data_IF_862189820347
#
_entry.id   IF_862189820347
#
_cell.length_a   1.000
_cell.length_b   1.000
_cell.length_c   1.000
_cell.angle_alpha   90.00
_cell.angle_beta   90.00
_cell.angle_gamma   90.00
#
_symmetry.space_group_name_H-M   'P 1'
#
loop_
_entity.id
_entity.type
_entity.pdbx_description
1 polymer ?
#
# COMPACT_ATOMS: atom_id res chain seq x y z
N UNK A 1 -17.25 31.56 1.94
CA UNK A 1 -17.97 29.89 1.91
C UNK A 1 -17.21 28.92 0.54
N UNK A 2 -17.15 29.81 -0.86
CA UNK A 2 -16.53 29.38 -1.41
C UNK A 2 -15.08 28.77 -1.87
N UNK A 3 -14.50 29.66 -0.91
CA UNK A 3 -12.98 29.17 -0.60
C UNK A 3 -12.63 28.16 0.27
N UNK A 4 -13.59 28.07 1.31
CA UNK A 4 -13.48 26.49 2.07
C UNK A 4 -13.86 25.11 1.69
N UNK A 5 -15.58 25.38 0.80
CA UNK A 5 -15.34 24.42 -0.01
C UNK A 5 -14.17 23.81 -1.13
N UNK A 6 -13.68 24.64 -1.89
CA UNK A 6 -12.14 24.57 -2.92
C UNK A 6 -11.29 23.91 -1.78
N UNK A 7 -10.93 23.91 -0.75
CA UNK A 7 -10.05 23.79 0.52
C UNK A 7 -10.05 22.64 0.65
N UNK A 8 -11.76 22.19 1.14
CA UNK A 8 -11.83 20.72 1.89
C UNK A 8 -11.71 19.70 0.26
N UNK A 9 -12.32 19.88 -0.48
CA UNK A 9 -12.00 19.11 -2.01
C UNK A 9 -10.90 18.60 -2.19
N UNK A 10 -9.80 19.60 -1.95
CA UNK A 10 -8.29 20.03 -2.20
C UNK A 10 -8.07 18.66 -0.91
N UNK A 11 -8.10 18.76 0.14
CA UNK A 11 -7.93 17.82 1.26
C UNK A 11 -8.33 16.36 1.22
N UNK A 12 -9.53 16.25 0.39
CA UNK A 12 -10.41 14.88 0.53
C UNK A 12 -9.06 14.39 -0.72
N UNK A 13 -9.50 14.86 -1.83
CA UNK A 13 -8.00 14.56 -2.90
C UNK A 13 -6.65 14.37 -2.27
N UNK A 14 -6.17 14.93 -2.00
CA UNK A 14 -5.20 14.69 -1.19
C UNK A 14 -5.10 13.48 -0.03
N UNK A 15 -6.06 13.50 0.88
CA UNK A 15 -6.16 11.93 1.43
C UNK A 15 -6.16 10.55 0.98
N UNK A 16 -6.73 11.11 -0.24
CA UNK A 16 -7.14 9.67 -1.20
C UNK A 16 -5.65 9.05 -1.98
N UNK A 17 -5.13 10.08 -2.15
CA UNK A 17 -4.06 10.17 -2.95
C UNK A 17 -3.20 9.67 -2.03
N UNK A 18 -2.75 9.63 -1.06
CA UNK A 18 -1.88 9.41 -0.01
C UNK A 18 -2.11 8.00 0.70
N UNK A 19 -3.29 7.96 0.62
CA UNK A 19 -3.40 6.83 1.13
C UNK A 19 -3.47 5.47 -0.07
N UNK A 20 -3.87 5.85 -1.13
CA UNK A 20 -3.38 4.82 -2.57
C UNK A 20 -1.82 4.87 -2.34
N UNK A 21 -0.77 5.77 -2.27
CA UNK A 21 0.70 5.88 -2.49
C UNK A 21 0.78 5.02 -1.20
N UNK A 22 0.67 5.07 -0.44
CA UNK A 22 1.17 4.48 0.82
C UNK A 22 0.71 2.66 1.06
N UNK A 23 -0.45 2.39 0.17
CA UNK A 23 -1.20 1.35 -0.22
C UNK A 23 -0.27 0.78 -1.05
N UNK A 24 -0.09 1.37 -2.52
CA UNK A 24 0.99 0.98 -3.54
C UNK A 24 2.38 0.75 -2.91
N UNK A 25 2.70 1.42 -1.73
CA UNK A 25 4.15 1.18 -1.63
C UNK A 25 4.41 0.50 -0.94
N UNK A 26 3.45 -0.30 -0.13
CA UNK A 26 3.02 -1.81 0.34
C UNK A 26 2.68 -2.35 -0.28
N UNK A 27 2.23 -2.45 -1.40
CA UNK A 27 2.22 -3.77 -2.47
C UNK A 27 3.07 -3.69 -3.55
N UNK A 28 3.89 -2.94 -3.65
CA UNK A 28 4.87 -2.80 -4.89
C UNK A 28 5.82 -3.35 -3.66
N UNK A 29 6.61 -2.90 -2.81
CA UNK A 29 7.51 -3.95 -1.71
C UNK A 29 7.18 -5.38 -1.71
N UNK A 30 6.09 -5.60 -1.29
CA UNK A 30 5.53 -7.24 -1.66
C UNK A 30 5.73 -8.27 -2.83
N UNK A 31 5.14 -7.92 -3.82
CA UNK A 31 5.56 -7.88 -5.48
C UNK A 31 7.07 -7.90 -5.60
N UNK A 32 8.18 -7.13 -4.89
CA UNK A 32 9.33 -7.30 -5.10
C UNK A 32 9.89 -8.28 -3.92
N UNK A 33 9.33 -9.11 -2.66
CA UNK A 33 9.37 -9.96 -1.99
C UNK A 33 8.76 -11.15 -3.10
N UNK A 34 7.68 -11.17 -3.40
CA UNK A 34 7.32 -12.57 -4.28
C UNK A 34 8.12 -12.74 -5.10
N UNK A 35 8.58 -12.04 -6.09
CA UNK A 35 9.74 -12.07 -7.30
C UNK A 35 11.23 -12.53 -6.83
N UNK A 36 11.63 -11.84 -4.95
CA UNK A 36 12.72 -12.78 -4.23
C UNK A 36 12.48 -14.09 -3.77
N UNK A 37 11.57 -14.03 -3.27
CA UNK A 37 10.92 -15.46 -2.84
C UNK A 37 10.55 -16.48 -3.80
N UNK A 38 10.32 -16.40 -4.84
CA UNK A 38 9.99 -17.58 -6.12
C UNK A 38 11.24 -17.26 -6.71
N UNK A 39 12.43 -16.50 -6.44
CA UNK A 39 13.93 -17.03 -6.91
C UNK A 39 14.81 -17.78 -5.98
N UNK A 40 14.39 -17.82 -4.69
CA UNK A 40 14.62 -18.55 -3.16
C UNK A 40 13.82 -20.04 -3.90
N UNK A 41 13.48 -20.38 -4.37
CA UNK A 41 12.41 -21.09 -3.99
C UNK A 41 11.70 -22.24 -3.57
N UNK A 42 10.74 -20.83 -3.03
CA UNK A 42 9.84 -20.88 -1.80
C UNK A 42 8.93 -19.61 -2.12
N UNK A 43 8.02 -20.26 -3.55
CA UNK A 43 6.88 -18.88 -3.72
C UNK A 43 5.93 -19.01 -2.76
N UNK A 44 5.96 -17.45 -2.05
CA UNK A 44 4.90 -16.69 -1.06
C UNK A 44 3.83 -16.09 -1.58
N UNK A 45 2.52 -16.29 -1.35
CA UNK A 45 1.70 -14.85 -1.82
C UNK A 45 1.70 -14.15 -1.16
N UNK A 46 1.81 -12.52 -1.75
CA UNK A 46 1.18 -11.42 -1.53
C UNK A 46 0.94 -11.61 0.10
N UNK A 47 -0.21 -12.07 -0.29
CA UNK A 47 -1.32 -12.11 0.92
C UNK A 47 -0.51 -12.92 1.91
N UNK A 48 0.08 -14.20 1.79
CA UNK A 48 0.84 -15.21 2.90
C UNK A 48 1.66 -13.92 4.06
N UNK A 49 2.33 -13.67 3.17
CA UNK A 49 3.84 -12.11 3.22
C UNK A 49 3.18 -11.26 4.25
N UNK A 50 1.66 -10.66 3.48
CA UNK A 50 1.38 -9.78 4.89
C UNK A 50 0.56 -10.02 5.94
N UNK A 51 0.10 -11.22 5.63
CA UNK A 51 -0.65 -11.68 6.97
C UNK A 51 0.52 -12.06 7.87
N UNK A 52 1.90 -12.63 7.53
CA UNK A 52 3.03 -13.46 8.17
C UNK A 52 3.64 -11.61 9.16
N UNK A 53 3.40 -10.81 8.41
CA UNK A 53 4.01 -9.54 8.60
C UNK A 53 2.84 -9.00 9.77
N UNK A 54 1.75 -9.01 9.49
CA UNK A 54 0.58 -8.35 10.45
C UNK A 54 0.37 -9.28 11.35
N UNK A 55 0.76 -10.58 11.47
CA UNK A 55 0.91 -11.56 12.70
C UNK A 55 2.24 -11.34 13.00
N UNK A 56 2.93 -10.64 13.11
CA UNK A 56 4.26 -9.92 13.82
C UNK A 56 4.35 -9.30 14.30
N UNK A 57 3.11 -8.01 14.69
CA UNK A 57 3.19 -7.04 14.95
C UNK A 57 2.01 -7.11 16.22
#
# INVERSE_FOLDING_TARGET
>A
MKLIIALAMVAVVLGVAGYVLVFWHNYSGCQQLEAEAARNGKPMSCADIKAAAKARR
#
